data_IF_919337746794
#
_entry.id   IF_919337746794
#
_cell.length_a   1.000
_cell.length_b   1.000
_cell.length_c   1.000
_cell.angle_alpha   90.00
_cell.angle_beta   90.00
_cell.angle_gamma   90.00
#
_symmetry.space_group_name_H-M   'P 1'
#
loop_
_entity.id
_entity.type
_entity.pdbx_description
1 polymer ?
#
# COMPACT_ATOMS: atom_id res chain seq x y z
N UNK A 1 1.49 16.62 -79.76
CA UNK A 1 2.52 16.04 -78.01
C UNK A 1 2.04 17.02 -77.23
N UNK A 2 1.89 18.29 -77.56
CA UNK A 2 1.70 19.18 -76.34
C UNK A 2 0.68 18.58 -75.30
N UNK A 3 -0.50 18.32 -75.80
CA UNK A 3 -1.73 18.08 -74.85
C UNK A 3 -1.24 16.72 -74.18
N UNK A 4 -0.79 15.89 -74.10
CA UNK A 4 -0.62 14.58 -74.12
C UNK A 4 0.57 14.83 -71.97
N UNK A 5 1.64 15.69 -72.14
CA UNK A 5 2.41 15.91 -71.27
C UNK A 5 1.87 17.30 -70.36
N UNK A 6 0.78 17.97 -71.01
CA UNK A 6 0.00 18.64 -69.83
C UNK A 6 -1.08 17.58 -69.11
N UNK A 7 -1.30 16.56 -69.56
CA UNK A 7 -2.68 15.98 -68.52
C UNK A 7 -1.49 14.97 -67.92
N UNK A 8 -0.44 14.68 -67.98
CA UNK A 8 0.51 13.56 -67.37
C UNK A 8 0.90 14.72 -66.08
N UNK A 9 1.11 15.66 -66.35
CA UNK A 9 2.16 16.83 -65.57
C UNK A 9 0.79 17.10 -64.46
N UNK A 10 -0.26 17.21 -64.53
CA UNK A 10 -2.05 17.54 -63.80
C UNK A 10 -1.91 16.11 -62.66
N UNK A 11 -2.04 14.95 -63.81
CA UNK A 11 -1.90 14.25 -62.59
C UNK A 11 -0.80 13.33 -61.87
N UNK A 12 0.09 13.76 -62.20
CA UNK A 12 1.41 13.61 -61.24
C UNK A 12 1.31 14.78 -59.74
N UNK A 13 0.80 15.96 -59.92
CA UNK A 13 0.62 16.78 -59.21
C UNK A 13 -0.81 16.33 -57.90
N UNK A 14 -1.42 15.78 -58.96
CA UNK A 14 -2.65 15.66 -58.20
C UNK A 14 -2.34 14.42 -57.21
N UNK A 15 -1.81 13.40 -57.77
CA UNK A 15 -1.42 11.87 -56.87
C UNK A 15 -0.48 12.16 -55.90
N UNK A 16 0.37 13.45 -56.09
CA UNK A 16 1.54 14.50 -54.94
C UNK A 16 0.41 15.34 -54.03
N UNK A 17 -0.47 15.89 -53.87
CA UNK A 17 -1.16 16.72 -53.28
C UNK A 17 -2.13 15.32 -52.02
N UNK A 18 -2.67 14.50 -52.90
CA UNK A 18 -3.27 13.30 -52.28
C UNK A 18 -2.44 12.64 -51.21
N UNK A 19 -1.21 12.19 -51.82
CA UNK A 19 -0.37 11.72 -51.14
C UNK A 19 0.04 12.59 -49.71
N UNK A 20 0.02 14.06 -49.68
CA UNK A 20 0.77 14.79 -48.59
C UNK A 20 -0.70 14.95 -47.60
N UNK A 21 -1.99 15.17 -48.48
CA UNK A 21 -3.40 14.99 -47.87
C UNK A 21 -3.61 13.84 -46.77
N UNK A 22 -3.14 12.90 -47.38
CA UNK A 22 -2.93 11.59 -46.48
C UNK A 22 -2.37 11.46 -45.07
N UNK A 23 -0.76 11.80 -45.99
CA UNK A 23 -0.02 11.94 -44.35
C UNK A 23 -0.61 12.94 -43.62
N UNK A 24 -0.95 14.36 -43.77
CA UNK A 24 -1.42 15.27 -42.69
C UNK A 24 -2.61 14.27 -42.18
N UNK A 25 -3.61 13.95 -43.21
CA UNK A 25 -4.51 13.37 -41.99
C UNK A 25 -4.30 12.45 -41.39
N UNK A 26 -3.36 11.76 -41.49
CA UNK A 26 -2.67 10.81 -40.76
C UNK A 26 -2.06 10.84 -39.33
N UNK A 27 -1.22 12.38 -39.53
CA UNK A 27 -0.32 12.74 -38.61
C UNK A 27 -1.65 13.43 -37.52
N UNK A 28 -2.50 14.10 -38.07
CA UNK A 28 -3.74 14.82 -37.07
C UNK A 28 -4.47 13.62 -36.78
N UNK A 29 -5.20 12.56 -37.05
CA UNK A 29 -5.59 11.67 -36.81
C UNK A 29 -4.26 11.02 -35.63
N UNK A 30 -3.48 10.71 -35.73
CA UNK A 30 -2.02 10.40 -34.63
C UNK A 30 -2.16 10.69 -33.38
N UNK A 31 -2.26 12.39 -33.92
CA UNK A 31 -2.28 13.66 -32.26
C UNK A 31 -3.40 13.63 -32.07
N UNK A 32 -4.62 13.39 -33.12
CA UNK A 32 -5.96 13.77 -32.12
C UNK A 32 -6.14 12.11 -30.87
N UNK A 33 -5.36 10.99 -31.75
CA UNK A 33 -5.69 9.88 -30.93
C UNK A 33 -4.65 10.16 -29.63
N UNK A 34 -3.62 10.80 -29.64
CA UNK A 34 -2.47 11.09 -28.82
C UNK A 34 -2.98 12.02 -27.29
N UNK A 35 -4.37 12.86 -27.90
CA UNK A 35 -4.71 13.67 -27.23
C UNK A 35 -5.90 13.35 -26.27
N UNK A 36 -6.37 12.46 -26.97
CA UNK A 36 -7.24 11.39 -26.27
C UNK A 36 -7.17 10.72 -25.32
N UNK A 37 -5.69 9.93 -24.86
CA UNK A 37 -5.24 9.60 -24.16
C UNK A 37 -4.50 10.01 -23.21
N UNK A 38 -4.19 11.52 -22.95
CA UNK A 38 -3.04 12.36 -21.95
C UNK A 38 -4.74 12.29 -20.81
N UNK A 39 -5.08 11.36 -20.42
CA UNK A 39 -6.18 11.46 -19.32
C UNK A 39 -4.63 11.75 -18.11
N UNK A 40 -5.04 13.00 -17.28
CA UNK A 40 -4.25 13.54 -16.57
C UNK A 40 -4.24 12.36 -15.08
N UNK A 41 -2.38 11.80 -15.44
CA UNK A 41 -2.27 10.71 -14.88
C UNK A 41 -2.54 10.66 -12.92
N UNK A 42 -3.14 11.91 -12.66
CA UNK A 42 -3.25 12.45 -11.40
C UNK A 42 -4.83 12.64 -10.81
N UNK A 43 -5.59 12.36 -12.01
CA UNK A 43 -7.31 12.27 -11.65
C UNK A 43 -7.16 11.29 -10.39
N UNK A 44 -8.40 12.08 -9.69
CA UNK A 44 -8.65 11.17 -8.30
C UNK A 44 -9.94 10.62 -8.64
N UNK A 45 -10.33 9.25 -8.40
CA UNK A 45 -11.16 8.67 -8.29
C UNK A 45 -12.02 7.73 -7.06
N UNK A 46 -13.07 8.44 -7.10
CA UNK A 46 -13.33 7.54 -5.88
C UNK A 46 -14.04 6.35 -5.95
N UNK A 47 -13.35 5.54 -5.70
CA UNK A 47 -13.53 3.65 -5.46
C UNK A 47 -14.74 3.73 -4.44
N UNK A 48 -14.72 3.83 -3.99
CA UNK A 48 -15.96 3.18 -3.22
C UNK A 48 -16.65 4.89 -2.30
N UNK A 49 -17.96 4.57 -2.31
CA UNK A 49 -18.47 6.28 -1.91
C UNK A 49 -19.43 5.81 -0.58
N UNK A 50 -18.96 6.53 0.36
CA UNK A 50 -19.75 6.67 1.76
C UNK A 50 -20.80 7.49 1.38
N UNK A 51 -21.90 7.16 2.52
CA UNK A 51 -22.70 8.26 2.64
C UNK A 51 -23.49 8.28 4.07
N UNK A 52 -24.14 8.90 4.58
CA UNK A 52 -24.20 9.87 6.17
C UNK A 52 -25.07 8.65 6.94
N UNK A 53 -25.72 7.32 6.08
CA UNK A 53 -26.70 6.45 6.95
C UNK A 53 -26.34 4.89 6.93
N UNK A 54 -26.02 4.85 6.22
CA UNK A 54 -25.82 2.81 6.03
C UNK A 54 -24.47 2.55 4.96
N UNK A 55 -23.75 3.20 4.31
CA UNK A 55 -23.00 3.33 3.56
C UNK A 55 -21.36 3.84 4.48
N UNK A 56 -20.83 3.14 4.79
CA UNK A 56 -19.08 3.58 5.82
C UNK A 56 -18.51 2.38 5.10
N UNK A 57 -17.43 3.04 4.35
CA UNK A 57 -16.15 2.52 3.77
C UNK A 57 -14.77 3.38 4.81
N UNK A 58 -13.81 2.16 4.91
CA UNK A 58 -12.58 2.21 5.85
C UNK A 58 -11.46 1.68 5.47
N UNK A 59 -10.35 2.03 5.81
CA UNK A 59 -9.07 1.53 5.88
C UNK A 59 -8.76 0.47 4.51
N UNK A 60 -7.75 1.47 3.83
CA UNK A 60 -7.76 1.29 2.42
C UNK A 60 -6.31 0.07 2.77
N UNK A 61 -6.44 -1.06 1.53
CA UNK A 61 -5.42 -2.17 1.52
C UNK A 61 -5.00 -2.10 0.11
N UNK A 62 -3.64 -2.61 -0.66
CA UNK A 62 -3.49 -2.78 -2.09
C UNK A 62 -2.24 -3.83 -2.09
N UNK A 63 -3.02 -4.52 -3.31
CA UNK A 63 -1.72 -5.66 -3.50
C UNK A 63 -1.81 -5.71 -5.47
N UNK A 64 -0.64 -5.95 -5.86
CA UNK A 64 -0.71 -6.09 -7.23
C UNK A 64 -0.33 -6.95 -7.67
N UNK A 65 -1.35 -7.86 -8.30
CA UNK A 65 -1.08 -9.53 -8.61
C UNK A 65 -0.43 -9.84 -9.39
N UNK A 66 0.30 -11.07 -10.21
CA UNK A 66 1.20 -11.25 -10.83
C UNK A 66 0.92 -10.75 -12.18
N UNK A 67 -0.35 -11.06 -12.80
CA UNK A 67 -0.31 -10.07 -13.89
C UNK A 67 0.03 -8.71 -14.04
N UNK A 68 -0.01 -8.07 -13.11
CA UNK A 68 0.34 -6.56 -13.33
C UNK A 68 -1.43 -6.13 -12.78
N UNK A 69 -2.41 -6.51 -12.71
CA UNK A 69 -3.29 -5.84 -12.00
C UNK A 69 -3.49 -4.88 -10.95
N UNK A 70 -4.71 -4.32 -10.37
CA UNK A 70 -4.31 -3.87 -8.68
C UNK A 70 -5.61 -4.69 -8.33
N UNK A 71 -5.54 -4.86 -6.99
CA UNK A 71 -6.78 -5.09 -5.90
C UNK A 71 -6.36 -3.89 -5.05
N UNK A 72 -7.81 -3.23 -4.98
CA UNK A 72 -8.10 -2.57 -3.79
C UNK A 72 -9.03 -2.71 -2.85
N UNK A 73 -8.63 -3.32 -1.77
CA UNK A 73 -9.87 -3.41 -0.88
C UNK A 73 -10.06 -2.62 0.48
N UNK A 74 -11.04 -2.53 1.09
CA UNK A 74 -11.85 -1.59 1.97
C UNK A 74 -12.78 -2.52 3.06
N UNK A 75 -13.02 -1.64 4.55
CA UNK A 75 -13.70 -2.67 5.07
C UNK A 75 -15.15 -1.74 4.78
N UNK A 76 -16.31 -2.49 4.48
CA UNK A 76 -17.40 -2.09 4.65
C UNK A 76 -18.11 -2.22 5.88
N UNK A 77 -18.02 -1.11 6.14
CA UNK A 77 -18.85 -0.60 7.93
C UNK A 77 -19.93 -0.12 8.03
N UNK A 78 -21.21 -0.73 8.04
CA UNK A 78 -22.57 -0.47 7.92
C UNK A 78 -23.09 -0.43 9.62
N UNK A 79 -22.59 -0.80 10.25
CA UNK A 79 -22.16 -0.33 11.62
C UNK A 79 -21.76 0.80 12.05
N UNK A 80 -21.02 1.46 11.38
CA UNK A 80 -20.25 2.53 11.55
C UNK A 80 -19.06 2.72 12.94
N UNK A 81 -18.51 1.44 12.80
CA UNK A 81 -17.92 1.65 14.43
C UNK A 81 -16.60 0.63 13.35
N UNK A 82 -15.51 0.21 14.75
CA UNK A 82 -14.75 -0.44 14.20
C UNK A 82 -14.80 -2.31 14.60
N UNK A 83 -13.76 -3.33 14.80
CA UNK A 83 -13.90 -4.24 14.32
C UNK A 83 -14.32 -4.71 15.81
N UNK A 84 -15.51 -5.61 16.13
CA UNK A 84 -15.71 -5.75 17.51
C UNK A 84 -17.01 -5.08 17.91
N UNK A 85 -17.57 -3.90 17.10
CA UNK A 85 -19.04 -3.24 17.12
C UNK A 85 -20.18 -3.89 16.67
N UNK A 86 -20.20 -4.69 15.48
CA UNK A 86 -20.98 -5.01 14.43
C UNK A 86 -20.54 -5.88 13.38
N UNK A 87 -21.43 -6.09 12.46
CA UNK A 87 -21.06 -6.51 11.01
C UNK A 87 -20.15 -5.41 10.23
N UNK A 88 -18.98 -6.35 9.79
CA UNK A 88 -18.35 -5.72 8.88
C UNK A 88 -17.53 -6.60 7.60
N UNK A 89 -17.60 -6.25 6.58
CA UNK A 89 -17.42 -6.87 5.41
C UNK A 89 -16.15 -6.44 5.10
N UNK A 90 -15.20 -7.08 4.36
CA UNK A 90 -14.05 -6.65 3.16
C UNK A 90 -14.55 -6.46 2.50
N UNK A 91 -14.57 -5.90 1.13
CA UNK A 91 -15.02 -5.23 -0.25
C UNK A 91 -13.93 -4.88 -1.25
N UNK A 92 -13.71 -5.86 -2.08
CA UNK A 92 -12.57 -5.17 -3.39
C UNK A 92 -13.18 -4.78 -4.61
N UNK A 93 -12.55 -4.06 -5.25
CA UNK A 93 -12.32 -3.99 -6.68
C UNK A 93 -10.92 -3.95 -7.55
N UNK A 94 -11.09 -4.61 -8.96
CA UNK A 94 -9.71 -4.81 -9.82
C UNK A 94 -9.82 -4.01 -10.64
N UNK A 95 -8.60 -2.99 -10.73
CA UNK A 95 -8.13 -2.66 -11.82
C UNK A 95 -7.20 -3.71 -13.00
N UNK A 96 -6.84 -3.60 -14.31
CA UNK A 96 -6.44 -4.14 -15.10
C UNK A 96 -5.12 -2.82 -16.11
N UNK A 97 -6.07 -2.05 -15.93
CA UNK A 97 -5.36 -0.98 -16.75
C UNK A 97 -4.20 0.33 -15.94
N UNK A 98 -4.03 -0.25 -14.91
CA UNK A 98 -3.12 0.84 -13.81
C UNK A 98 -3.98 1.68 -13.53
N UNK A 99 -5.32 1.00 -12.91
CA UNK A 99 -6.19 2.08 -11.69
C UNK A 99 -7.17 2.90 -13.03
N UNK A 100 -7.06 2.89 -14.28
CA UNK A 100 -7.91 3.83 -15.40
C UNK A 100 -9.72 3.64 -15.42
N UNK A 101 -9.89 2.06 -15.27
CA UNK A 101 -10.90 1.75 -14.72
C UNK A 101 -11.40 0.40 -13.57
N UNK A 102 -12.55 0.39 -13.24
CA UNK A 102 -12.58 -0.73 -12.16
C UNK A 102 -13.40 -1.74 -11.86
N UNK A 103 -13.45 -3.01 -11.61
CA UNK A 103 -14.33 -3.65 -11.99
C UNK A 103 -15.57 -3.09 -10.94
N UNK A 104 -17.06 -3.62 -10.89
CA UNK A 104 -17.46 -3.74 -9.91
C UNK A 104 -17.31 -4.67 -8.44
N UNK A 105 -17.91 -3.45 -7.24
CA UNK A 105 -17.63 -4.08 -6.31
C UNK A 105 -17.98 -5.34 -5.71
N UNK A 106 -16.97 -6.43 -5.23
CA UNK A 106 -17.34 -7.75 -4.77
C UNK A 106 -16.80 -7.78 -3.40
N UNK A 107 -18.12 -8.30 -2.22
CA UNK A 107 -17.73 -8.72 -1.06
C UNK A 107 -16.36 -10.04 -1.13
N UNK A 108 -15.54 -9.65 -0.41
CA UNK A 108 -14.71 -10.69 -0.36
C UNK A 108 -14.27 -11.93 0.71
N UNK A 109 -14.35 -10.80 2.00
CA UNK A 109 -14.52 -11.98 3.07
C UNK A 109 -15.95 -11.13 3.72
N UNK A 110 -16.95 -12.24 3.99
CA UNK A 110 -18.24 -11.75 4.40
C UNK A 110 -18.63 -11.55 6.27
N UNK A 111 -18.51 -10.42 7.06
CA UNK A 111 -19.25 -10.63 8.42
C UNK A 111 -20.65 -11.41 8.76
N UNK A 112 -20.86 -11.11 9.59
CA UNK A 112 -22.19 -12.10 10.31
C UNK A 112 -22.31 -13.64 9.72
N UNK A 113 -21.27 -14.05 9.48
CA UNK A 113 -21.37 -15.62 9.51
C UNK A 113 -22.00 -16.62 10.65
N UNK A 114 -22.07 -17.73 11.09
CA UNK A 114 -22.54 -18.99 11.69
C UNK A 114 -21.39 -18.87 12.98
N UNK A 115 -20.45 -18.82 12.51
CA UNK A 115 -19.08 -19.38 12.91
C UNK A 115 -18.29 -17.92 14.44
N UNK A 116 -19.89 -18.07 15.03
CA UNK A 116 -19.79 -16.81 16.10
C UNK A 116 -18.59 -17.22 17.68
N UNK A 117 -17.70 -16.58 17.76
CA UNK A 117 -17.60 -14.71 17.61
C UNK A 117 -16.66 -14.84 16.54
N UNK A 118 -16.02 -15.45 16.05
CA UNK A 118 -15.36 -14.90 14.60
C UNK A 118 -15.62 -14.52 13.46
N UNK A 119 -17.03 -14.73 12.83
CA UNK A 119 -17.84 -14.20 11.76
C UNK A 119 -18.69 -13.44 12.21
N UNK A 120 -18.47 -12.69 13.13
CA UNK A 120 -19.39 -11.03 13.18
C UNK A 120 -18.91 -10.68 12.51
N UNK A 121 -17.49 -9.54 12.40
CA UNK A 121 -16.84 -9.11 11.75
C UNK A 121 -15.47 -9.06 11.16
N UNK A 122 -15.13 -9.01 9.82
CA UNK A 122 -13.87 -9.19 9.55
C UNK A 122 -13.51 -7.74 8.76
N UNK A 123 -12.01 -7.31 9.02
CA UNK A 123 -11.53 -6.16 9.00
C UNK A 123 -10.03 -5.77 9.19
N UNK A 124 -9.83 -4.19 8.69
CA UNK A 124 -8.16 -3.73 8.97
C UNK A 124 -7.45 -4.96 8.11
N UNK A 125 -7.99 -5.13 7.04
CA UNK A 125 -7.39 -5.86 5.83
C UNK A 125 -5.92 -5.77 6.01
N UNK A 126 -5.12 -6.70 6.02
CA UNK A 126 -3.08 -6.51 5.66
C UNK A 126 -3.46 -7.48 4.33
N UNK A 127 -2.39 -6.93 3.40
CA UNK A 127 -2.51 -8.12 2.05
C UNK A 127 -1.27 -8.14 1.16
N UNK A 128 -1.12 -9.28 0.60
CA UNK A 128 -0.07 -9.28 -0.02
C UNK A 128 -0.38 -10.17 -1.16
N UNK A 129 0.13 -10.07 -2.71
CA UNK A 129 0.20 -11.33 -3.53
C UNK A 129 1.81 -11.60 -3.60
N UNK A 130 2.33 -12.96 -3.59
CA UNK A 130 3.09 -13.76 -3.64
C UNK A 130 3.47 -13.77 -5.30
N UNK A 131 4.60 -13.00 -5.65
CA UNK A 131 5.31 -12.59 -6.91
C UNK A 131 5.42 -13.36 -7.74
N UNK A 132 5.62 -14.64 -6.90
CA UNK A 132 5.81 -16.19 -8.05
C UNK A 132 5.29 -16.57 -8.47
N UNK A 133 4.30 -16.69 -7.70
CA UNK A 133 2.87 -17.55 -7.36
C UNK A 133 1.71 -17.00 -8.05
N UNK A 134 1.53 -16.20 -7.64
CA UNK A 134 0.28 -15.56 -8.23
C UNK A 134 -0.24 -15.75 -6.56
N UNK A 135 0.11 -16.39 -5.95
CA UNK A 135 -1.21 -16.61 -4.56
C UNK A 135 -1.46 -15.50 -3.72
N UNK A 136 -2.58 -15.09 -3.02
CA UNK A 136 -2.94 -13.88 -2.63
C UNK A 136 -2.82 -14.05 -1.12
N UNK A 137 -2.40 -13.41 0.25
CA UNK A 137 -2.61 -13.80 1.24
C UNK A 137 -2.94 -12.48 1.92
N UNK A 138 -4.33 -12.68 3.05
CA UNK A 138 -4.92 -11.47 3.43
C UNK A 138 -4.92 -12.03 5.09
N UNK A 139 -4.40 -11.49 6.06
CA UNK A 139 -4.92 -10.80 7.37
C UNK A 139 -5.78 -10.14 7.98
N UNK A 140 -6.79 -10.48 8.70
CA UNK A 140 -7.60 -9.69 8.99
C UNK A 140 -7.76 -9.03 10.51
N UNK A 141 -7.90 -8.69 11.17
CA UNK A 141 -8.87 -8.40 12.16
C UNK A 141 -10.38 -8.93 12.21
N UNK A 142 -10.91 -9.49 13.32
CA UNK A 142 -11.73 -10.24 13.26
C UNK A 142 -13.25 -10.51 14.37
N UNK A 143 -14.00 -10.88 15.08
CA UNK A 143 -14.87 -11.18 15.97
C UNK A 143 -15.63 -9.65 16.25
N UNK A 144 -16.12 -10.33 17.58
CA UNK A 144 -16.98 -9.19 18.18
C UNK A 144 -16.33 -8.68 19.99
N UNK A 145 -15.19 -8.19 19.45
CA UNK A 145 -14.69 -8.01 20.94
C UNK A 145 -13.60 -6.58 20.22
N UNK A 146 -13.97 -5.81 20.94
CA UNK A 146 -13.30 -4.52 20.23
C UNK A 146 -11.86 -4.37 20.86
N UNK A 147 -10.75 -4.03 20.58
CA UNK A 147 -9.10 -4.26 20.19
C UNK A 147 -8.77 -3.95 22.10
N UNK A 148 -9.40 -2.54 22.51
CA UNK A 148 -9.30 -2.17 23.92
C UNK A 148 -9.87 -3.26 25.06
N UNK A 149 -10.99 -3.66 25.07
CA UNK A 149 -12.47 -4.67 25.75
C UNK A 149 -11.24 -6.32 25.49
N UNK A 150 -10.20 -6.61 24.67
CA UNK A 150 -9.49 -7.58 24.57
C UNK A 150 -8.84 -8.28 25.51
N UNK A 151 -9.14 -9.79 26.01
CA UNK A 151 -8.17 -10.17 27.47
C UNK A 151 -7.73 -11.64 26.49
N UNK A 152 -6.92 -12.18 27.44
CA UNK A 152 -6.71 -13.40 26.92
C UNK A 152 -7.95 -14.70 26.60
N UNK A 153 -8.95 -14.33 27.79
CA UNK A 153 -9.34 -14.99 28.19
C UNK A 153 -11.18 -14.96 27.05
N UNK A 154 -10.91 -13.66 26.37
CA UNK A 154 -11.42 -13.79 25.37
C UNK A 154 -11.38 -12.14 24.57
N UNK A 155 -9.93 -12.86 23.56
CA UNK A 155 -9.44 -12.08 22.58
C UNK A 155 -10.45 -11.14 21.55
N UNK A 156 -9.73 -10.38 21.06
CA UNK A 156 -10.02 -9.90 19.52
C UNK A 156 -9.21 -11.13 18.58
N UNK A 157 -9.77 -11.50 17.76
CA UNK A 157 -9.45 -12.34 16.93
C UNK A 157 -8.47 -12.50 15.12
N UNK A 158 -7.99 -13.35 15.08
CA UNK A 158 -7.13 -13.41 13.97
C UNK A 158 -7.99 -13.98 12.61
N UNK A 159 -8.01 -13.48 11.54
CA UNK A 159 -8.54 -14.36 10.48
C UNK A 159 -6.95 -14.01 9.24
N UNK A 160 -7.08 -15.26 8.62
CA UNK A 160 -6.21 -15.47 7.63
C UNK A 160 -6.91 -16.17 6.56
N UNK A 161 -6.50 -15.79 5.18
CA UNK A 161 -7.42 -15.51 4.19
C UNK A 161 -6.46 -15.78 2.96
N UNK A 162 -6.63 -17.10 1.92
CA UNK A 162 -6.24 -17.08 0.94
C UNK A 162 -7.05 -16.86 -0.27
N UNK A 163 -6.15 -16.38 -1.56
CA UNK A 163 -7.12 -16.80 -2.89
C UNK A 163 -6.06 -16.63 -3.98
N UNK A 164 -6.48 -17.15 -5.34
CA UNK A 164 -6.15 -17.00 -6.48
C UNK A 164 -5.80 -16.48 -7.80
N UNK A 165 -7.18 -15.99 -7.35
CA UNK A 165 -8.05 -14.60 -8.12
C UNK A 165 -7.85 -12.79 -7.84
N UNK A 166 -8.25 -13.26 -6.12
CA UNK A 166 -8.32 -12.11 -5.50
C UNK A 166 -9.97 -11.65 -5.10
N UNK A 167 -10.97 -12.76 -5.54
CA UNK A 167 -12.25 -12.39 -5.78
C UNK A 167 -12.68 -14.17 -4.49
N UNK A 168 -12.18 -14.92 -4.59
CA UNK A 168 -12.50 -16.12 -4.34
C UNK A 168 -11.31 -16.56 -2.81
N UNK A 169 -12.06 -16.12 -1.73
CA UNK A 169 -10.99 -16.33 -0.70
C UNK A 169 -11.60 -17.51 0.44
N UNK A 170 -10.41 -18.21 1.01
CA UNK A 170 -10.89 -19.48 1.36
C UNK A 170 -10.33 -18.71 3.05
N UNK A 171 -10.90 -18.54 4.31
CA UNK A 171 -9.80 -18.38 5.76
C UNK A 171 -10.10 -19.27 6.53
N UNK A 172 -9.29 -18.81 7.37
CA UNK A 172 -9.43 -19.64 8.57
C UNK A 172 -9.28 -18.82 10.19
N UNK A 173 -9.70 -19.25 11.19
CA UNK A 173 -8.96 -18.01 12.56
C UNK A 173 -7.84 -18.90 12.98
N UNK A 174 -7.09 -17.82 12.87
CA UNK A 174 -5.86 -18.59 13.49
C UNK A 174 -5.32 -18.19 14.93
N UNK A 175 -6.48 -17.12 15.87
CA UNK A 175 -5.99 -16.68 16.94
C UNK A 175 -5.30 -17.24 17.65
N UNK A 176 -5.28 -17.89 18.46
CA UNK A 176 -4.28 -19.21 18.90
C UNK A 176 -2.91 -18.74 19.01
N UNK A 177 -2.55 -19.36 17.20
CA UNK A 177 -1.50 -19.75 16.86
C UNK A 177 -0.85 -17.89 16.76
N UNK A 178 -1.72 -17.03 16.58
CA UNK A 178 -0.42 -15.66 16.63
C UNK A 178 -0.37 -15.46 18.30
N UNK A 179 -1.26 -15.63 19.26
CA UNK A 179 -1.26 -14.91 20.41
C UNK A 179 -0.02 -16.10 21.51
N UNK A 180 -0.19 -16.65 21.03
CA UNK A 180 1.16 -17.73 21.81
C UNK A 180 2.59 -17.49 21.02
N UNK A 181 2.53 -16.83 20.23
CA UNK A 181 4.19 -16.35 19.94
C UNK A 181 4.44 -15.70 20.78
N UNK A 182 3.51 -14.84 21.56
CA UNK A 182 4.48 -13.81 22.52
C UNK A 182 4.24 -13.91 24.29
N UNK A 183 4.28 -15.27 24.53
CA UNK A 183 4.91 -15.90 25.50
C UNK A 183 3.51 -15.12 26.87
N UNK A 184 2.57 -15.39 26.31
CA UNK A 184 1.64 -14.39 27.06
C UNK A 184 1.62 -12.94 27.95
N UNK A 185 2.70 -12.60 26.76
CA UNK A 185 2.66 -10.93 27.49
C UNK A 185 1.58 -9.97 26.54
N UNK A 186 1.15 -10.64 25.59
CA UNK A 186 0.03 -10.14 24.59
C UNK A 186 -1.30 -10.50 25.12
N UNK A 187 -1.97 -9.39 24.78
CA UNK A 187 -3.60 -9.99 25.67
C UNK A 187 -4.54 -9.39 24.40
N UNK A 188 -4.36 -8.28 23.85
CA UNK A 188 -4.44 -7.99 22.15
C UNK A 188 -3.76 -7.33 21.56
N UNK A 189 -4.25 -7.85 20.02
CA UNK A 189 -3.53 -7.00 18.90
C UNK A 189 -4.34 -7.11 17.36
N UNK A 190 -3.71 -7.01 16.75
CA UNK A 190 -4.54 -7.02 15.44
C UNK A 190 -3.13 -6.90 14.48
N UNK A 191 -3.35 -7.19 13.25
CA UNK A 191 -1.91 -7.11 11.99
C UNK A 191 -2.40 -5.24 11.48
N UNK A 192 -1.47 -4.90 11.44
CA UNK A 192 -1.28 -3.36 10.70
C UNK A 192 -1.88 -3.84 9.31
N UNK A 193 -3.00 -2.72 9.08
CA UNK A 193 -3.99 -2.97 7.81
C UNK A 193 -2.94 -2.30 6.65
N UNK A 194 -3.44 -2.68 5.42
CA UNK A 194 -2.70 -1.88 4.12
C UNK A 194 -1.58 -2.94 3.76
N UNK A 195 -0.30 -2.85 3.36
CA UNK A 195 0.28 -4.03 2.68
C UNK A 195 1.24 -4.80 3.66
N UNK A 196 1.59 -6.18 3.05
CA UNK A 196 2.44 -6.86 3.91
C UNK A 196 3.49 -6.79 2.92
N UNK A 197 4.53 -6.78 3.66
CA UNK A 197 6.02 -6.60 3.02
C UNK A 197 6.61 -7.85 2.34
N UNK A 198 6.63 -7.98 1.02
CA UNK A 198 7.58 -9.31 0.95
C UNK A 198 9.14 -8.89 0.56
N UNK A 199 10.08 -9.82 0.86
CA UNK A 199 11.25 -9.79 0.67
C UNK A 199 11.68 -9.67 -0.98
N UNK A 200 12.52 -8.95 -1.37
CA UNK A 200 13.23 -9.40 -2.65
C UNK A 200 14.23 -9.55 -3.02
N UNK A 201 15.06 -10.13 -1.64
CA UNK A 201 16.33 -10.51 -1.25
C UNK A 201 16.15 -11.73 -0.43
N UNK A 202 15.76 -12.20 0.27
CA UNK A 202 15.22 -13.47 0.89
C UNK A 202 14.13 -14.24 0.73
N UNK A 203 14.60 -15.77 -0.08
CA UNK A 203 14.25 -16.50 -1.02
C UNK A 203 13.85 -17.40 0.71
N UNK A 204 12.82 -18.40 0.59
CA UNK A 204 12.68 -19.10 1.48
C UNK A 204 12.20 -20.42 1.08
N UNK A 205 12.73 -21.18 0.52
CA UNK A 205 11.61 -22.34 -0.18
C UNK A 205 11.25 -22.40 -1.40
N UNK A 206 9.71 -22.24 -1.63
CA UNK A 206 9.29 -21.77 -2.69
C UNK A 206 8.69 -20.41 -2.60
N UNK A 207 8.47 -19.29 -1.73
CA UNK A 207 8.01 -18.39 -1.32
C UNK A 207 9.26 -17.36 -1.47
N UNK A 208 9.14 -15.94 -1.54
CA UNK A 208 10.24 -14.95 -0.45
C UNK A 208 9.46 -15.03 1.07
N UNK A 209 10.61 -14.36 1.98
CA UNK A 209 9.89 -13.89 2.91
C UNK A 209 9.10 -12.91 3.02
N UNK A 210 8.06 -12.95 4.11
CA UNK A 210 6.91 -12.52 4.29
C UNK A 210 7.29 -11.26 5.82
N UNK A 211 6.71 -10.11 5.71
CA UNK A 211 6.74 -9.29 7.14
C UNK A 211 5.39 -8.50 7.16
N UNK A 212 5.07 -8.69 8.26
CA UNK A 212 4.25 -7.95 9.03
C UNK A 212 3.72 -7.20 10.20
N UNK A 213 3.50 -6.12 10.67
CA UNK A 213 3.49 -5.76 11.80
C UNK A 213 2.29 -5.72 12.64
N UNK A 214 2.53 -6.54 14.20
CA UNK A 214 1.03 -6.59 15.17
C UNK A 214 1.39 -5.17 16.18
N UNK A 215 0.36 -4.38 15.86
CA UNK A 215 -0.62 -3.17 17.05
C UNK A 215 -0.45 -4.45 17.99
N UNK A 216 0.06 -4.35 19.43
CA UNK A 216 -0.27 -4.67 20.70
C UNK A 216 -0.17 -4.05 22.07
N UNK A 217 -0.83 -4.40 22.78
CA UNK A 217 -0.71 -3.51 24.40
C UNK A 217 0.74 -3.42 24.32
N UNK A 218 1.29 -4.13 24.02
CA UNK A 218 3.03 -3.38 24.37
C UNK A 218 3.88 -2.89 23.46
N UNK A 219 3.35 -2.22 22.62
CA UNK A 219 3.79 -1.96 21.49
C UNK A 219 3.93 -2.79 20.03
N UNK A 220 4.82 -2.87 19.33
CA UNK A 220 5.01 -3.03 18.44
C UNK A 220 5.75 -4.41 18.06
N UNK A 221 5.12 -5.81 17.44
CA UNK A 221 5.42 -6.71 17.15
C UNK A 221 6.11 -6.95 15.88
N UNK A 222 7.14 -7.29 15.84
CA UNK A 222 7.22 -7.61 13.95
C UNK A 222 7.18 -9.39 13.77
N UNK A 223 6.19 -9.61 13.03
CA UNK A 223 6.28 -11.12 12.40
C UNK A 223 7.07 -11.44 11.06
N UNK A 224 7.56 -12.51 10.96
CA UNK A 224 8.23 -12.98 9.52
C UNK A 224 7.73 -14.27 9.27
N UNK A 225 7.43 -14.76 7.80
CA UNK A 225 6.69 -15.81 7.26
C UNK A 225 7.89 -16.28 6.30
N UNK A 226 8.03 -17.54 6.15
CA UNK A 226 8.94 -18.08 5.24
C UNK A 226 8.23 -18.73 4.29
N UNK A 227 6.48 -19.18 4.99
CA UNK A 227 5.85 -20.26 4.19
C UNK A 227 4.31 -19.42 3.49
N UNK A 228 4.77 -18.21 3.26
CA UNK A 228 3.53 -16.89 3.25
C UNK A 228 2.88 -17.29 3.82
N UNK A 229 2.89 -17.28 5.33
CA UNK A 229 1.86 -17.09 6.19
C UNK A 229 1.44 -18.03 6.85
N UNK A 230 1.66 -19.11 6.31
CA UNK A 230 1.06 -20.41 7.05
C UNK A 230 1.73 -20.33 8.76
N UNK A 231 2.90 -20.19 8.62
CA UNK A 231 3.27 -20.01 10.39
C UNK A 231 4.12 -19.00 10.30
N UNK A 232 4.30 -18.31 10.90
CA UNK A 232 4.72 -16.68 11.70
C UNK A 232 5.69 -16.67 12.92
N UNK A 233 6.82 -16.41 12.13
CA UNK A 233 7.65 -16.06 13.82
C UNK A 233 8.08 -14.42 13.94
N UNK A 234 8.09 -14.55 15.37
CA UNK A 234 8.77 -13.02 15.79
C UNK A 234 9.76 -12.53 15.74
N UNK A 235 9.87 -11.54 14.44
CA UNK A 235 11.26 -10.97 14.31
C UNK A 235 12.23 -10.15 15.63
N UNK A 236 13.29 -11.04 15.57
CA UNK A 236 13.90 -10.86 16.62
C UNK A 236 13.93 -11.66 18.31
N UNK A 237 12.48 -11.96 18.14
CA UNK A 237 12.15 -13.33 19.62
C UNK A 237 10.50 -12.93 19.96
N UNK A 238 10.65 -13.71 20.69
CA UNK A 238 8.69 -13.32 21.36
C UNK A 238 8.79 -12.09 22.33
N UNK A 239 10.11 -11.78 22.54
CA UNK A 239 10.17 -10.51 23.39
C UNK A 239 10.76 -9.51 22.82
N UNK A 240 10.93 -9.25 21.80
CA UNK A 240 11.21 -8.43 20.65
C UNK A 240 10.08 -6.98 21.18
N UNK A 241 10.83 -5.79 21.36
CA UNK A 241 9.35 -4.52 21.05
C UNK A 241 10.31 -3.53 20.19
N UNK A 242 10.18 -3.92 18.78
CA UNK A 242 10.93 -2.68 17.82
C UNK A 242 10.65 -1.34 18.33
N UNK A 243 9.10 -0.88 19.09
CA UNK A 243 8.40 0.32 18.93
C UNK A 243 7.60 -0.14 19.81
N UNK A 244 8.08 0.17 21.37
CA UNK A 244 7.67 0.10 23.21
C UNK A 244 6.43 0.92 22.70
N UNK A 245 6.16 1.89 21.58
CA UNK A 245 5.05 2.41 21.97
C UNK A 245 4.38 3.15 20.65
N UNK A 246 4.34 2.08 19.53
CA UNK A 246 3.76 1.83 17.98
C UNK A 246 2.66 1.16 18.56
N UNK A 247 1.95 2.04 17.50
CA UNK A 247 0.47 1.31 16.75
C UNK A 247 1.19 0.50 16.05
N UNK A 248 -0.20 0.79 14.78
CA UNK A 248 -0.06 0.74 13.54
C UNK A 248 1.04 1.07 13.17
N UNK A 249 1.70 -0.11 12.32
CA UNK A 249 2.89 0.11 11.73
C UNK A 249 3.45 -0.71 10.14
N UNK A 250 4.03 -0.34 9.38
CA UNK A 250 4.64 -0.61 8.55
C UNK A 250 6.03 -1.00 8.25
N UNK A 251 6.17 -2.31 7.21
CA UNK A 251 6.99 -2.71 7.36
C UNK A 251 7.68 -2.81 6.10
N UNK A 252 9.21 -1.72 5.55
CA UNK A 252 9.45 -2.44 4.23
C UNK A 252 10.88 -3.18 3.93
N UNK A 253 11.48 -3.53 3.32
CA UNK A 253 13.10 -4.15 2.71
C UNK A 253 13.40 -3.09 2.20
N UNK A 254 14.89 -2.54 3.02
CA UNK A 254 16.02 -1.81 2.89
C UNK A 254 16.92 -2.23 1.75
N UNK A 255 17.29 -1.22 1.03
CA UNK A 255 18.21 -1.72 -0.54
C UNK A 255 19.46 -2.81 -0.05
N UNK A 256 19.68 -2.93 1.21
CA UNK A 256 21.02 -3.81 1.80
C UNK A 256 20.35 -5.30 2.31
N UNK A 257 18.91 -4.98 1.97
CA UNK A 257 18.15 -6.30 2.91
C UNK A 257 17.79 -6.22 4.36
N UNK A 258 18.10 -5.42 4.99
CA UNK A 258 17.53 -5.10 6.49
C UNK A 258 15.93 -4.53 6.67
N UNK A 259 15.65 -5.00 7.82
CA UNK A 259 13.58 -4.27 7.83
C UNK A 259 13.45 -3.32 8.22
N UNK A 260 13.07 -2.20 7.49
CA UNK A 260 12.36 -1.49 8.11
C UNK A 260 10.95 -1.56 8.78
N UNK A 261 10.98 -0.82 10.21
CA UNK A 261 9.63 -0.39 10.70
C UNK A 261 9.35 1.20 10.78
N UNK A 262 8.41 1.40 10.36
CA UNK A 262 7.48 2.59 10.56
C UNK A 262 6.37 2.94 11.66
N UNK A 263 6.26 3.15 12.63
CA UNK A 263 5.10 2.56 13.19
C UNK A 263 4.31 4.21 13.25
N UNK A 264 3.25 4.37 13.76
CA UNK A 264 2.05 5.66 14.00
C UNK A 264 2.79 5.46 15.78
N UNK A 265 2.74 6.26 16.16
CA UNK A 265 3.23 6.85 18.09
C UNK A 265 1.70 6.87 18.64
N UNK A 266 1.38 6.04 19.91
CA UNK A 266 0.57 5.91 20.73
C UNK A 266 0.12 7.20 21.57
N UNK A 267 1.72 7.97 21.83
CA UNK A 267 2.02 8.96 22.35
C UNK A 267 2.08 10.18 21.70
N UNK A 268 1.12 10.64 20.87
CA UNK A 268 0.89 12.07 19.88
C UNK A 268 1.67 11.88 18.34
N UNK A 269 1.79 12.94 18.15
CA UNK A 269 1.70 12.90 16.17
C UNK A 269 3.20 12.62 16.32
N UNK A 270 3.68 12.05 14.84
CA UNK A 270 5.10 11.51 15.04
C UNK A 270 4.73 10.22 14.30
N UNK A 271 6.18 9.66 13.80
CA UNK A 271 6.65 8.60 13.59
C UNK A 271 7.58 7.57 14.33
N UNK A 272 7.75 6.29 14.57
CA UNK A 272 8.98 5.76 15.23
C UNK A 272 9.30 5.02 14.10
N UNK A 273 10.84 5.02 14.04
CA UNK A 273 11.56 4.36 13.20
C UNK A 273 12.26 3.22 13.64
N UNK A 274 12.66 2.43 13.09
CA UNK A 274 13.12 1.14 13.63
C UNK A 274 13.88 0.06 12.86
N UNK A 275 15.24 -0.45 12.46
CA UNK A 275 15.55 -1.23 11.55
C UNK A 275 16.16 -2.40 12.16
N UNK A 276 15.47 -3.25 11.56
CA UNK A 276 16.19 -4.97 12.21
C UNK A 276 17.57 -4.95 11.16
N UNK A 277 18.69 -5.19 11.70
CA UNK A 277 19.99 -5.47 10.86
C UNK A 277 20.00 -7.19 11.07
N UNK A 278 20.61 -7.63 9.76
CA UNK A 278 20.46 -9.06 10.05
C UNK A 278 21.88 -9.27 10.08
N UNK A 279 22.40 -10.63 10.94
CA UNK A 279 23.54 -10.93 10.65
C UNK A 279 23.83 -12.50 10.14
N UNK A 280 22.40 -12.99 9.87
CA UNK A 280 21.97 -13.81 9.05
C UNK A 280 20.89 -14.05 8.54
N UNK A 281 20.65 -13.20 7.32
CA UNK A 281 19.27 -13.43 6.75
C UNK A 281 18.83 -14.57 6.93
N UNK A 282 19.35 -15.68 6.02
CA UNK A 282 18.48 -17.03 5.87
C UNK A 282 17.90 -17.03 7.02
N UNK A 283 18.56 -17.66 8.42
CA UNK A 283 17.62 -17.98 9.44
C UNK A 283 17.15 -16.42 10.24
N UNK A 284 16.96 -15.51 9.45
CA UNK A 284 16.35 -14.50 10.80
C UNK A 284 16.90 -14.06 11.54
N UNK A 285 18.54 -14.46 11.73
CA UNK A 285 19.12 -13.98 12.84
C UNK A 285 19.64 -12.28 12.56
N UNK A 286 19.08 -11.41 14.10
CA UNK A 286 19.77 -10.07 13.98
C UNK A 286 19.30 -9.68 14.83
N UNK A 287 19.88 -7.84 15.04
CA UNK A 287 19.05 -7.25 16.15
C UNK A 287 18.18 -6.47 15.75
N UNK A 288 17.22 -5.68 16.30
CA UNK A 288 16.49 -4.13 16.19
C UNK A 288 17.35 -3.29 16.92
N UNK A 289 17.76 -2.42 16.68
CA UNK A 289 18.06 -1.01 16.98
C UNK A 289 17.36 -0.18 17.84
N UNK A 290 18.11 0.77 18.22
CA UNK A 290 17.75 1.88 18.97
C UNK A 290 16.24 2.31 17.88
N UNK A 291 14.91 2.51 18.40
CA UNK A 291 14.04 2.80 17.87
C UNK A 291 14.30 4.70 17.99
N UNK A 292 14.14 5.25 17.10
CA UNK A 292 13.86 6.82 16.64
C UNK A 292 12.74 7.46 16.58
N UNK A 293 12.52 8.60 17.23
CA UNK A 293 11.33 9.39 16.84
C UNK A 293 11.28 10.55 15.79
N UNK A 294 10.34 10.54 14.53
CA UNK A 294 10.53 11.42 13.91
C UNK A 294 10.36 12.85 14.41
N UNK A 295 10.93 13.86 13.93
CA UNK A 295 10.84 15.36 14.70
C UNK A 295 9.55 15.73 14.77
N UNK A 296 8.89 16.22 15.58
CA UNK A 296 7.25 16.87 15.76
C UNK A 296 7.44 17.80 14.41
N UNK A 297 8.71 18.76 14.19
CA UNK A 297 7.95 19.54 12.63
C UNK A 297 7.53 18.63 11.67
N UNK A 298 7.46 17.51 11.37
CA UNK A 298 7.26 16.84 10.55
C UNK A 298 5.87 16.31 11.26
N UNK A 299 4.78 16.84 11.50
CA UNK A 299 3.67 17.00 12.04
C UNK A 299 2.93 15.50 11.26
N UNK A 300 2.28 14.73 11.61
CA UNK A 300 1.21 13.58 11.19
C UNK A 300 0.32 13.54 12.47
N UNK A 301 -0.97 13.38 11.72
CA UNK A 301 -1.96 12.35 13.04
C UNK A 301 -1.58 11.15 13.15
N UNK A 302 -2.68 11.05 14.51
CA UNK A 302 -2.31 9.62 15.11
C UNK A 302 -3.23 8.82 14.22
N UNK A 303 -2.94 8.06 12.90
CA UNK A 303 -3.15 7.74 11.84
C UNK A 303 -2.38 6.74 10.68
N UNK A 304 -2.79 5.92 10.65
CA UNK A 304 -1.97 4.61 9.20
C UNK A 304 -1.86 5.15 8.36
N UNK A 305 -0.67 5.21 7.65
CA UNK A 305 0.15 5.31 6.72
C UNK A 305 1.16 4.19 5.81
N UNK A 306 1.68 4.59 4.82
CA UNK A 306 2.56 3.39 4.17
C UNK A 306 3.81 3.82 3.95
N UNK A 307 4.65 2.61 3.94
CA UNK A 307 6.11 3.09 3.46
C UNK A 307 6.24 2.47 2.20
N UNK A 308 6.68 2.94 1.24
CA UNK A 308 6.94 1.94 0.48
C UNK A 308 8.92 2.36 -0.45
N UNK A 309 9.41 1.81 -0.50
CA UNK A 309 11.20 1.86 -1.32
C UNK A 309 11.31 1.57 -2.88
N UNK A 310 11.08 2.30 -3.40
CA UNK A 310 11.09 2.29 -5.38
C UNK A 310 12.70 2.26 -5.46
N UNK A 311 12.98 1.52 -6.81
CA UNK A 311 14.00 2.36 -7.74
C UNK A 311 13.79 2.90 -8.41
N UNK A 312 14.79 4.29 -8.00
CA UNK A 312 14.88 5.71 -8.98
C UNK A 312 16.08 5.61 -10.19
N UNK A 313 15.70 7.00 -10.98
CA UNK A 313 16.44 7.50 -11.32
C UNK A 313 16.61 8.66 -11.16
N UNK A 314 17.93 9.49 -10.60
CA UNK A 314 18.34 11.36 -10.17
C UNK A 314 18.17 11.76 -11.43
N UNK A 315 17.24 12.56 -11.69
CA UNK A 315 17.20 13.27 -13.27
C UNK A 315 18.46 14.47 -13.20
N UNK A 316 19.01 14.50 -12.25
CA UNK A 316 19.65 15.78 -12.24
C UNK A 316 21.22 15.20 -12.85
N UNK A 317 21.72 13.83 -12.50
CA UNK A 317 23.08 13.25 -13.03
C UNK A 317 22.31 11.60 -13.82
N UNK A 318 21.67 10.92 -13.84
CA UNK A 318 21.51 10.16 -14.21
C UNK A 318 21.30 8.97 -13.68
N UNK A 319 21.80 9.11 -12.36
CA UNK A 319 21.98 8.04 -11.17
C UNK A 319 21.08 7.70 -10.63
N UNK A 320 21.12 5.77 -10.45
CA UNK A 320 20.57 5.17 -10.22
C UNK A 320 20.52 5.42 -8.52
N UNK A 321 19.00 4.84 -8.12
CA UNK A 321 19.21 5.45 -6.55
C UNK A 321 17.77 4.51 -5.89
N UNK A 322 17.48 5.04 -4.91
CA UNK A 322 16.20 3.91 -4.32
C UNK A 322 15.79 5.38 -3.32
N UNK A 323 14.45 5.66 -3.56
CA UNK A 323 13.59 6.69 -3.07
C UNK A 323 12.37 6.24 -1.97
N UNK A 324 12.88 6.16 -0.63
CA UNK A 324 11.31 5.69 0.54
C UNK A 324 10.67 7.06 0.46
N UNK A 325 9.42 6.68 0.18
CA UNK A 325 8.05 7.68 0.55
C UNK A 325 7.26 6.70 1.57
N UNK A 326 7.23 8.03 2.24
CA UNK A 326 6.01 7.62 3.42
C UNK A 326 4.71 8.37 3.06
N UNK A 327 3.54 8.03 3.13
CA UNK A 327 2.03 8.44 3.32
C UNK A 327 1.30 8.59 4.31
N UNK A 328 0.64 9.38 4.56
CA UNK A 328 0.22 10.15 6.00
C UNK A 328 -0.23 11.89 6.01
N UNK A 329 -1.72 12.08 6.88
CA UNK A 329 -2.31 13.32 6.87
C UNK A 329 -1.27 13.98 7.37
N UNK A 330 -0.70 15.32 6.89
CA UNK A 330 0.91 15.95 6.73
C UNK A 330 0.21 16.85 8.17
N UNK A 331 -0.81 16.88 8.94
CA UNK A 331 -0.86 17.72 10.23
C UNK A 331 -1.59 16.62 11.21
N UNK A 332 -1.42 17.37 12.40
CA UNK A 332 -1.84 16.85 13.81
C UNK A 332 -3.28 15.88 13.57
N UNK A 333 -3.93 16.79 13.06
CA UNK A 333 -5.21 16.37 12.68
C UNK A 333 -5.75 15.14 11.27
N UNK A 334 -6.43 14.59 11.27
CA UNK A 334 -6.49 13.67 9.99
C UNK A 334 -6.95 14.57 8.85
N UNK A 335 -6.14 15.04 8.33
CA UNK A 335 -6.41 16.17 7.33
C UNK A 335 -4.94 16.14 6.09
N UNK A 336 -5.04 16.38 5.01
CA UNK A 336 -3.66 16.89 4.00
C UNK A 336 -3.15 15.53 3.83
N UNK A 337 -4.26 14.44 3.44
CA UNK A 337 -2.91 13.17 3.20
C UNK A 337 -2.15 13.82 1.94
N UNK A 338 -0.73 13.17 1.85
CA UNK A 338 0.10 13.58 1.15
C UNK A 338 1.44 12.51 1.44
N UNK A 339 2.39 12.58 0.80
CA UNK A 339 3.46 11.46 0.73
C UNK A 339 5.01 12.61 0.97
N UNK A 340 5.36 11.95 2.13
CA UNK A 340 6.76 12.40 2.60
C UNK A 340 7.61 11.59 1.68
N UNK A 341 8.93 11.91 0.62
CA UNK A 341 10.01 11.21 0.62
C UNK A 341 11.19 11.39 0.92
N UNK A 342 12.51 10.94 0.75
CA UNK A 342 13.81 11.13 0.73
C UNK A 342 14.13 10.32 0.03
N UNK A 343 16.02 10.42 -0.49
CA UNK A 343 16.86 9.77 -1.41
C UNK A 343 17.25 8.40 -0.19
N UNK A 344 17.70 7.39 -0.79
CA UNK A 344 18.34 6.17 -0.63
C UNK A 344 19.67 6.08 -1.07
N UNK A 345 20.55 6.90 -1.27
CA UNK A 345 21.61 7.08 -2.03
C UNK A 345 22.35 5.62 -1.97
N UNK A 346 22.81 5.80 -0.34
CA UNK A 346 23.93 4.52 -0.28
C UNK A 346 23.18 3.98 1.56
N UNK A 347 24.20 3.22 1.39
CA UNK A 347 23.79 2.44 2.89
C UNK A 347 24.21 3.76 4.50
N UNK A 348 24.62 4.81 4.19
CA UNK A 348 24.99 5.74 5.37
C UNK A 348 23.67 6.55 5.11
N UNK A 349 22.75 6.37 4.45
CA UNK A 349 21.42 7.10 4.39
C UNK A 349 20.39 6.53 5.07
N UNK A 350 20.55 5.16 6.02
CA UNK A 350 20.26 4.54 6.70
C UNK A 350 20.56 3.61 7.61
N UNK A 351 21.86 3.71 7.81
CA UNK A 351 22.49 3.06 8.75
C UNK A 351 21.94 3.02 10.34
N UNK A 352 21.48 3.89 10.52
CA UNK A 352 20.60 4.24 11.71
C UNK A 352 19.32 4.34 11.79
N UNK A 353 18.43 4.27 12.52
CA UNK A 353 16.94 4.59 12.50
C UNK A 353 17.14 6.10 12.65
N UNK A 354 17.63 6.98 13.40
CA UNK A 354 18.17 8.48 13.81
C UNK A 354 18.15 9.12 11.94
N UNK A 355 18.36 8.05 11.11
CA UNK A 355 18.98 9.03 9.77
C UNK A 355 17.58 8.97 9.08
N UNK A 356 16.53 8.05 9.12
CA UNK A 356 15.84 7.54 9.04
C UNK A 356 14.52 9.21 9.21
N UNK A 357 14.84 9.78 10.54
CA UNK A 357 14.32 10.76 10.55
C UNK A 357 14.42 12.19 10.33
N UNK A 358 15.19 12.13 9.33
CA UNK A 358 15.92 13.51 8.91
C UNK A 358 15.85 13.66 7.30
N UNK A 359 15.51 14.54 6.79
CA UNK A 359 15.83 15.16 5.39
C UNK A 359 14.65 14.84 4.38
N UNK A 360 13.68 14.50 4.85
CA UNK A 360 12.19 14.68 4.55
C UNK A 360 11.45 15.78 3.35
N UNK A 361 11.37 15.63 2.12
CA UNK A 361 10.39 16.25 1.61
C UNK A 361 8.95 15.83 1.16
N UNK A 362 8.55 17.05 1.24
CA UNK A 362 6.84 16.41 1.05
C UNK A 362 6.21 17.20 -0.34
N UNK A 363 5.45 16.03 -0.48
CA UNK A 363 4.18 16.08 -1.71
C UNK A 363 2.81 16.23 -1.27
N UNK A 364 1.92 17.40 -0.95
CA UNK A 364 0.52 17.31 -0.26
C UNK A 364 0.18 16.84 -1.53
N UNK A 365 -0.97 15.99 -1.56
CA UNK A 365 -2.38 15.53 -2.25
C UNK A 365 -3.60 16.07 -2.05
N UNK A 366 -4.19 15.29 -1.34
CA UNK A 366 -5.45 16.12 -0.29
C UNK A 366 -5.59 17.74 -0.01
N UNK A 367 -6.27 18.59 0.10
CA UNK A 367 -6.37 20.21 0.73
C UNK A 367 -7.55 20.08 1.83
N UNK A 368 -8.19 18.36 2.27
CA UNK A 368 -9.55 18.08 2.92
C UNK A 368 -9.03 17.15 3.88
N UNK A 369 -9.97 16.85 4.76
CA UNK A 369 -10.20 15.86 5.49
C UNK A 369 -9.48 14.58 5.28
N UNK A 370 -8.87 14.25 5.34
CA UNK A 370 -8.15 12.80 4.90
C UNK A 370 -7.44 11.87 6.18
N UNK A 371 -7.39 10.83 5.62
CA UNK A 371 -7.19 9.53 7.17
C UNK A 371 -6.03 8.65 6.34
N UNK A 372 -6.34 7.24 6.54
CA UNK A 372 -5.98 6.31 6.30
C UNK A 372 -5.25 6.13 4.64
N UNK A 373 -3.97 5.52 4.41
CA UNK A 373 -3.82 5.17 3.16
C UNK A 373 -2.97 4.10 3.11
N UNK A 374 -2.20 3.75 1.52
CA UNK A 374 -1.90 3.13 1.31
C UNK A 374 -0.95 2.77 -0.49
N UNK A 375 0.07 2.39 -0.69
CA UNK A 375 0.94 2.81 -1.76
C UNK A 375 1.56 1.27 -1.71
N UNK A 376 1.55 1.06 -3.55
CA UNK A 376 1.95 0.08 -4.28
C UNK A 376 2.42 0.33 -5.79
N UNK A 377 3.84 -0.12 -5.73
CA UNK A 377 4.12 0.07 -7.42
C UNK A 377 3.22 -0.43 -8.50
N UNK A 378 3.23 0.07 -9.28
CA UNK A 378 2.05 -0.45 -10.41
C UNK A 378 3.19 -0.56 -11.59
N UNK A 379 3.03 -1.50 -12.78
CA UNK A 379 4.30 -1.86 -13.95
C UNK A 379 4.51 -1.01 -14.80
N UNK A 380 3.83 -0.36 -14.78
CA UNK A 380 4.60 1.32 -15.45
C UNK A 380 5.30 1.95 -14.68
N UNK A 381 5.29 1.73 -13.44
CA UNK A 381 6.27 2.20 -12.44
C UNK A 381 5.35 3.83 -11.38
N UNK A 382 4.30 4.19 -12.18
CA UNK A 382 3.65 4.78 -11.16
C UNK A 382 3.31 4.46 -9.70
N UNK A 383 2.95 5.07 -8.77
CA UNK A 383 2.73 4.61 -7.57
C UNK A 383 0.68 4.75 -7.57
N UNK A 384 0.88 3.62 -7.44
CA UNK A 384 -1.22 3.19 -7.13
C UNK A 384 -1.28 3.95 -5.63
N UNK A 385 -1.71 5.10 -5.18
CA UNK A 385 -2.46 5.40 -4.23
C UNK A 385 -3.66 5.34 -3.63
N UNK A 386 -3.74 4.88 -2.31
CA UNK A 386 -5.31 4.67 -2.28
C UNK A 386 -5.70 5.12 -0.85
N UNK A 387 -6.38 5.91 -0.39
CA UNK A 387 -6.44 6.52 0.33
C UNK A 387 -8.02 7.10 0.83
N UNK A 388 -7.93 7.69 2.38
CA UNK A 388 -9.40 7.94 3.07
C UNK A 388 -9.26 9.32 2.76
N UNK A 389 -11.02 10.13 2.13
CA UNK A 389 -10.67 11.07 2.05
C UNK A 389 -12.32 11.61 2.23
N UNK A 390 -12.73 13.04 2.97
CA UNK A 390 -13.58 13.61 3.24
C UNK A 390 -14.24 14.65 1.83
N UNK A 391 -15.47 13.75 1.17
CA UNK A 391 -16.31 14.93 -0.04
C UNK A 391 -17.43 15.45 0.83
N UNK A 392 -18.66 14.65 1.92
CA UNK A 392 -18.95 14.82 2.87
C UNK A 392 -19.41 14.50 3.99
N UNK A 393 -20.29 15.53 4.85
CA UNK A 393 -20.56 15.11 5.97
C UNK A 393 -20.30 13.91 6.36
N UNK A 394 -19.81 13.25 7.06
CA UNK A 394 -20.66 11.68 7.87
C UNK A 394 -19.45 10.55 7.22
N UNK A 395 -18.69 10.51 6.72
CA UNK A 395 -17.58 9.29 6.59
C UNK A 395 -16.42 9.42 5.54
N UNK A 396 -15.59 9.33 5.13
CA UNK A 396 -14.55 8.88 3.99
C UNK A 396 -15.17 8.29 3.15
N UNK A 397 -14.99 9.00 1.88
CA UNK A 397 -14.61 8.41 0.37
C UNK A 397 -13.58 7.76 0.28
N UNK A 398 -13.31 6.64 -0.26
CA UNK A 398 -12.10 5.60 -0.59
C UNK A 398 -11.55 6.30 -1.93
N UNK A 399 -10.68 7.21 -1.88
CA UNK A 399 -10.28 7.37 -3.53
C UNK A 399 -8.70 6.99 -4.07
N UNK A 400 -8.93 6.41 -5.45
CA UNK A 400 -7.49 6.00 -5.60
C UNK A 400 -6.95 7.25 -6.49
N UNK A 401 -5.74 7.38 -6.46
CA UNK A 401 -4.67 7.66 -7.38
C UNK A 401 -3.55 7.25 -8.23
N UNK A 402 -3.39 7.65 -9.42
CA UNK A 402 -1.98 6.94 -10.17
C UNK A 402 -1.00 8.43 -10.23
N UNK A 403 0.29 8.15 -9.06
CA UNK A 403 0.92 8.79 -9.24
C UNK A 403 2.68 8.68 -9.73
N UNK A 404 2.98 9.24 -10.91
CA UNK A 404 3.88 9.85 -11.36
C UNK A 404 5.46 9.81 -10.53
N UNK A 405 6.36 9.50 -10.22
CA UNK A 405 7.34 9.41 -9.10
C UNK A 405 7.83 10.51 -9.23
N UNK A 406 8.15 11.48 -10.50
CA UNK A 406 8.48 12.66 -10.60
C UNK A 406 7.71 13.74 -9.83
N UNK A 407 6.17 13.41 -10.43
CA UNK A 407 5.07 14.74 -9.78
C UNK A 407 5.27 14.44 -7.98
N UNK A 408 5.57 13.23 -7.47
CA UNK A 408 5.78 13.05 -6.25
C UNK A 408 6.72 13.66 -5.31
N UNK A 409 7.98 13.84 -6.15
CA UNK A 409 9.22 14.39 -6.24
C UNK A 409 9.61 15.57 -6.92
N UNK A 410 8.58 16.00 -7.30
CA UNK A 410 8.77 17.96 -7.76
C UNK A 410 9.54 17.76 -9.26
N UNK A 411 10.16 16.55 -10.33
CA UNK A 411 10.62 16.55 -11.03
C UNK A 411 11.84 16.11 -10.19
N UNK A 412 12.36 15.81 -9.33
CA UNK A 412 13.88 15.20 -8.99
C UNK A 412 14.47 14.02 -9.44
N UNK A 413 13.34 12.87 -9.34
CA UNK A 413 13.38 11.43 -9.41
C UNK A 413 12.23 10.97 -10.46
N UNK A 414 12.67 10.03 -11.59
CA UNK A 414 11.91 8.91 -12.42
C UNK A 414 12.10 7.81 -11.79
N UNK A 415 10.99 6.90 -12.15
CA UNK A 415 10.58 5.71 -12.11
C UNK A 415 12.17 4.69 -12.43
N UNK A 416 12.42 3.97 -11.63
CA UNK A 416 13.48 3.09 -12.36
C UNK A 416 12.66 1.64 -12.58
N UNK A 417 13.87 0.70 -12.67
CA UNK A 417 13.18 -0.80 -12.60
C UNK A 417 12.31 -1.09 -11.55
N UNK A 418 10.80 -1.77 -12.26
CA UNK A 418 10.38 -1.53 -11.07
C UNK A 418 10.50 -3.18 -10.52
N UNK A 419 10.02 -3.80 -9.29
CA UNK A 419 10.71 -5.31 -8.64
C UNK A 419 9.48 -6.01 -9.00
N UNK A 420 9.87 -7.01 -9.70
CA UNK A 420 9.22 -8.01 -10.35
C UNK A 420 9.22 -9.31 -9.40
#
# INVERSE_FOLDING_TARGET
MRKATIHYLANLNQKQYLKTMKRKLCVMSAIVAAALFATDASAQTVLFKSDTVSTCYRIPALTKAKDGSIFAFTDFRPCRTDVGGGVIDVVAKRSTDNGRTWSKEQTVVKGGGDNVPFDVAHGDAAVVTDRKTGEMLMMCASGNVWYWQSTLENPNRVGRYYSKDGFNWKGEEITDQIYKLMNGAVHKLFFSSGRICQSAKIKAGKYNRIYSALCTNVGNVVLYSDDFGHNWTPLGGADARPAKFGDEAKIEELPNGDVLLCSRSQRGAGRIFNIFKYSNAKRAEGKWQTAANLDPIYKSAMCNGEVLIVNAVRKADGKKTNVLLYSVPMDAKRNYVGIYYKELASTADYASPELLTKGWKTFRLSNTDSAYSTMEQMNDGNIAFFYEETHQKGGYDMVFCSLPLDKITNGEYVAGKVKK
#
